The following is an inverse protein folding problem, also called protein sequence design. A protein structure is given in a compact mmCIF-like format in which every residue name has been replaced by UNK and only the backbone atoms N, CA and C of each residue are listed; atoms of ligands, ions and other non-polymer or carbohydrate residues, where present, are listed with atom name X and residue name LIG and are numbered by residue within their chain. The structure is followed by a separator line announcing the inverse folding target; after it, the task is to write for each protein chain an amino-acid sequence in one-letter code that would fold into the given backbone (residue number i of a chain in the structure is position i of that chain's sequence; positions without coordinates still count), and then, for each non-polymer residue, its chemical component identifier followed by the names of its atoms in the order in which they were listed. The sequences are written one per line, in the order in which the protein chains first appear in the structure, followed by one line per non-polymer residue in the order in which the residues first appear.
data_IF_744388696065
#
_entry.id   IF_744388696065
#
_cell.length_a   1.000
_cell.length_b   1.000
_cell.length_c   1.000
_cell.angle_alpha   90.00
_cell.angle_beta   90.00
_cell.angle_gamma   90.00
#
_symmetry.space_group_name_H-M   'P 1'
#
loop_
_entity.id
_entity.type
_entity.pdbx_description
1 polymer ?
#
# COMPACT_ATOMS: atom_id res chain seq x y z
N UNK A 1 -66.45 16.74 -26.82
CA UNK A 1 -64.84 16.26 -27.39
C UNK A 1 -64.12 16.88 -26.11
N UNK A 2 -63.69 16.01 -25.30
CA UNK A 2 -62.93 16.16 -23.69
C UNK A 2 -61.33 15.96 -24.31
N UNK A 3 -60.75 16.65 -23.93
CA UNK A 3 -59.15 16.72 -24.12
C UNK A 3 -58.53 16.54 -22.84
N UNK A 4 -58.79 15.64 -21.72
CA UNK A 4 -57.71 15.82 -20.56
C UNK A 4 -56.05 15.72 -20.68
N UNK A 5 -55.44 16.84 -20.50
CA UNK A 5 -53.75 16.78 -20.41
C UNK A 5 -53.65 16.56 -18.87
N UNK A 6 -52.91 15.14 -19.09
CA UNK A 6 -52.09 14.72 -18.36
C UNK A 6 -51.04 15.34 -17.77
N UNK A 7 -50.64 16.40 -17.08
CA UNK A 7 -49.01 16.68 -16.83
C UNK A 7 -48.35 15.34 -16.24
N UNK A 8 -47.26 15.24 -16.58
CA UNK A 8 -45.94 14.49 -16.26
C UNK A 8 -45.33 15.32 -15.19
N UNK A 9 -45.01 15.07 -13.85
CA UNK A 9 -44.55 15.52 -13.05
C UNK A 9 -43.47 14.77 -13.31
N UNK A 10 -42.24 15.26 -13.82
CA UNK A 10 -41.06 14.79 -14.20
C UNK A 10 -40.45 14.37 -12.28
N UNK A 11 -40.00 14.29 -11.72
CA UNK A 11 -39.33 13.88 -9.65
C UNK A 11 -38.32 13.75 -10.26
N UNK A 12 -37.01 14.67 -10.10
CA UNK A 12 -35.49 14.19 -10.73
C UNK A 12 -35.64 13.99 -8.87
N UNK A 13 -35.03 12.82 -8.98
CA UNK A 13 -34.86 11.88 -7.77
C UNK A 13 -32.91 12.03 -7.64
N UNK A 14 -32.41 13.30 -7.32
CA UNK A 14 -30.72 13.61 -6.81
C UNK A 14 -30.15 12.64 -6.53
N UNK A 15 -29.41 11.62 -7.02
CA UNK A 15 -28.88 10.60 -6.66
C UNK A 15 -27.32 11.45 -6.34
N UNK A 16 -26.99 11.63 -4.60
CA UNK A 16 -26.23 11.55 -4.48
C UNK A 16 -24.88 10.61 -4.09
N UNK A 17 -24.26 10.45 -5.61
CA UNK A 17 -22.74 9.87 -5.43
C UNK A 17 -22.00 10.18 -4.49
N UNK A 18 -22.23 9.93 -3.33
CA UNK A 18 -21.04 9.82 -2.69
C UNK A 18 -19.76 9.26 -3.14
N UNK A 19 -18.55 10.19 -3.56
CA UNK A 19 -17.42 9.92 -4.39
C UNK A 19 -16.90 9.23 -3.08
N UNK A 20 -16.65 7.93 -2.85
CA UNK A 20 -15.55 7.33 -1.80
C UNK A 20 -14.24 7.11 -2.47
N UNK A 21 -13.56 8.04 -2.50
CA UNK A 21 -12.33 8.13 -2.75
C UNK A 21 -11.59 6.86 -2.18
N UNK A 22 -10.65 5.68 -2.79
CA UNK A 22 -10.32 4.30 -2.67
C UNK A 22 -9.39 5.51 -1.63
N UNK A 23 -8.58 4.25 -0.53
CA UNK A 23 -7.18 4.54 -0.10
C UNK A 23 -5.90 4.54 -0.76
N UNK A 24 -5.21 5.69 -0.38
CA UNK A 24 -3.96 5.76 -1.16
C UNK A 24 -3.22 6.38 -0.15
N UNK A 25 -1.44 6.42 -0.58
CA UNK A 25 -0.40 6.51 0.21
C UNK A 25 -0.02 8.69 0.00
N UNK A 26 0.03 8.93 0.56
CA UNK A 26 0.36 10.32 0.29
C UNK A 26 1.69 10.74 1.02
N UNK A 27 2.78 11.39 0.58
CA UNK A 27 3.75 11.95 0.85
C UNK A 27 4.81 10.59 1.25
N UNK A 28 4.90 9.81 0.57
CA UNK A 28 5.83 8.53 0.50
C UNK A 28 7.41 9.22 0.66
N UNK A 29 7.70 9.18 1.80
CA UNK A 29 9.60 9.28 1.84
C UNK A 29 10.22 8.76 2.47
N UNK A 30 11.69 8.45 1.44
CA UNK A 30 12.37 7.56 2.26
C UNK A 30 12.64 8.20 4.00
N UNK A 31 13.31 7.20 4.87
CA UNK A 31 14.12 7.94 6.07
C UNK A 31 15.56 8.41 5.67
N UNK A 32 16.11 9.03 6.45
CA UNK A 32 18.11 9.62 6.20
C UNK A 32 18.43 8.77 6.29
N UNK A 33 18.48 7.56 7.17
CA UNK A 33 19.07 6.65 7.66
C UNK A 33 18.53 5.26 7.21
N UNK A 34 19.77 4.60 6.92
CA UNK A 34 19.59 2.89 6.88
C UNK A 34 18.90 1.91 8.08
N UNK A 35 17.38 1.24 7.80
CA UNK A 35 16.99 1.03 8.65
C UNK A 35 18.32 -0.90 9.00
N UNK A 36 18.86 -1.09 8.44
CA UNK A 36 19.80 -2.21 8.42
C UNK A 36 20.29 -2.52 6.56
N UNK A 37 21.68 -3.72 6.99
CA UNK A 37 22.14 -3.56 6.03
C UNK A 37 21.39 -4.38 4.62
N UNK A 38 21.33 -3.05 3.64
CA UNK A 38 20.33 -3.39 2.14
C UNK A 38 19.17 -2.80 2.30
N UNK A 39 18.66 -2.08 3.08
CA UNK A 39 17.29 -1.64 3.65
C UNK A 39 17.22 -0.26 4.05
N UNK A 40 16.13 0.24 3.42
CA UNK A 40 15.49 1.78 4.15
C UNK A 40 14.46 1.86 4.40
N UNK A 41 14.07 2.34 5.40
CA UNK A 41 12.43 2.38 5.68
C UNK A 41 12.09 3.65 4.94
N UNK A 42 11.12 3.37 4.48
CA UNK A 42 10.12 4.43 3.66
C UNK A 42 8.65 4.79 4.47
N UNK A 43 8.19 5.47 4.64
CA UNK A 43 6.85 6.29 5.56
C UNK A 43 5.96 6.81 4.21
N UNK A 44 4.91 6.56 4.81
CA UNK A 44 3.63 7.85 3.90
C UNK A 44 2.44 7.33 4.51
N UNK A 45 1.65 8.44 4.50
CA UNK A 45 0.38 8.24 5.23
C UNK A 45 -0.64 7.92 4.34
N UNK A 46 -1.17 7.20 4.70
CA UNK A 46 -2.47 7.02 4.28
C UNK A 46 -3.87 7.70 4.40
N UNK A 47 -4.26 8.39 3.35
CA UNK A 47 -5.64 9.21 3.16
C UNK A 47 -6.55 8.36 2.13
N UNK A 48 -8.07 9.05 2.36
CA UNK A 48 -9.34 8.38 1.85
C UNK A 48 -9.63 6.99 2.13
N UNK A 49 -9.79 6.78 3.39
CA UNK A 49 -9.96 6.02 3.99
C UNK A 49 -11.66 6.03 3.85
N UNK A 50 -12.58 5.60 3.47
CA UNK A 50 -13.93 5.57 3.45
C UNK A 50 -14.39 5.73 5.05
N UNK A 51 -15.64 6.60 5.71
CA UNK A 51 -15.81 6.28 6.87
C UNK A 51 -16.54 5.23 7.53
N UNK A 52 -16.06 4.50 8.24
CA UNK A 52 -16.45 3.09 9.05
C UNK A 52 -16.12 2.20 8.76
N UNK A 53 -14.48 2.43 7.84
CA UNK A 53 -14.06 1.74 7.53
C UNK A 53 -12.36 1.36 8.11
N UNK A 54 -11.92 0.54 8.63
CA UNK A 54 -10.68 0.27 9.16
C UNK A 54 -9.67 1.02 8.70
N UNK A 55 -9.16 2.06 9.26
CA UNK A 55 -7.64 2.42 8.55
C UNK A 55 -6.74 1.35 8.49
N UNK A 56 -6.68 0.70 9.87
CA UNK A 56 -5.73 0.03 10.03
C UNK A 56 -5.48 -1.04 8.81
N UNK A 57 -6.72 -1.81 8.65
CA UNK A 57 -6.25 -2.77 7.34
C UNK A 57 -6.40 -2.21 6.27
N UNK A 58 -7.07 -0.96 5.82
CA UNK A 58 -6.81 -0.14 4.54
C UNK A 58 -5.21 0.03 4.34
N UNK A 59 -4.02 0.08 5.51
CA UNK A 59 -2.59 -0.27 5.65
C UNK A 59 -2.05 -0.84 4.97
N UNK A 60 -2.61 -2.23 5.91
CA UNK A 60 -1.85 -3.37 5.24
C UNK A 60 -2.34 -3.78 3.60
N UNK A 61 -3.70 -3.59 3.10
CA UNK A 61 -4.25 -3.92 2.02
C UNK A 61 -3.99 -2.67 0.40
N UNK A 62 -3.40 -1.48 0.95
CA UNK A 62 -3.46 -0.42 0.00
C UNK A 62 -2.16 -0.57 -0.67
N UNK A 63 -2.30 -1.04 -2.21
CA UNK A 63 -0.50 -0.93 -2.76
C UNK A 63 0.16 0.49 -2.98
N UNK A 64 1.42 0.03 -2.49
CA UNK A 64 2.15 1.41 -3.14
C UNK A 64 3.06 1.55 -4.06
N UNK A 65 3.75 1.96 -5.21
CA UNK A 65 5.07 1.97 -5.71
C UNK A 65 5.77 2.81 -4.94
N UNK A 66 6.92 1.95 -4.62
CA UNK A 66 8.35 3.18 -4.56
C UNK A 66 9.48 2.40 -5.37
N UNK A 67 10.12 3.47 -5.76
CA UNK A 67 11.32 3.08 -6.71
C UNK A 67 11.16 2.36 -7.98
N UNK A 68 10.06 2.30 -8.27
CA UNK A 68 9.54 1.04 -9.40
C UNK A 68 8.90 -0.09 -8.82
N UNK A 69 8.66 -0.25 -7.42
CA UNK A 69 8.58 -1.76 -7.01
C UNK A 69 7.36 -1.11 -6.73
N UNK A 70 6.45 -2.77 -6.31
CA UNK A 70 4.88 -2.62 -6.44
C UNK A 70 4.85 -3.32 -4.49
N UNK A 71 4.53 -2.77 -3.79
CA UNK A 71 4.07 -3.25 -2.48
C UNK A 71 1.90 -3.91 -2.08
N UNK A 72 2.33 -4.81 -1.65
CA UNK A 72 0.39 -5.27 -1.64
C UNK A 72 0.18 -3.90 -0.52
N UNK A 73 1.05 -3.71 0.29
CA UNK A 73 0.65 -2.75 1.43
C UNK A 73 1.81 -2.46 2.17
N UNK A 74 1.99 -1.62 3.31
CA UNK A 74 2.91 -1.20 4.02
C UNK A 74 3.29 -2.93 5.33
N UNK A 75 4.84 -2.90 5.63
CA UNK A 75 5.20 -3.66 6.25
C UNK A 75 4.48 -3.59 7.49
N UNK A 76 4.44 -1.96 8.37
CA UNK A 76 3.84 -1.95 9.48
C UNK A 76 3.04 -0.69 9.64
N UNK A 77 1.82 -0.48 10.70
CA UNK A 77 0.81 0.40 10.45
C UNK A 77 0.85 1.01 11.72
N UNK A 78 0.45 1.85 11.88
CA UNK A 78 0.83 2.72 13.06
C UNK A 78 -0.42 4.18 13.15
N UNK A 79 -1.18 4.10 14.22
CA UNK A 79 -2.23 5.40 14.19
C UNK A 79 -2.04 6.42 15.09
N UNK A 80 -1.42 7.77 14.82
CA UNK A 80 -0.72 8.78 15.50
C UNK A 80 -1.63 9.70 14.72
N UNK A 81 -3.03 9.80 15.61
CA UNK A 81 -3.99 10.79 14.52
C UNK A 81 -3.94 10.19 13.19
N UNK A 82 -3.24 10.59 12.19
CA UNK A 82 -3.36 10.06 11.12
C UNK A 82 -2.89 8.32 11.02
N UNK A 83 -3.33 7.67 9.58
CA UNK A 83 -2.97 6.40 9.53
C UNK A 83 -1.57 6.35 8.70
N UNK A 84 -0.19 5.95 9.44
CA UNK A 84 0.72 5.91 8.64
C UNK A 84 1.57 4.56 8.81
N UNK A 85 1.86 4.36 7.17
CA UNK A 85 2.32 3.06 7.17
C UNK A 85 4.18 2.67 6.58
N UNK A 86 4.70 1.82 7.30
CA UNK A 86 6.04 1.70 7.10
C UNK A 86 5.98 1.02 5.91
N UNK A 87 7.23 0.80 5.14
CA UNK A 87 7.60 0.02 3.80
C UNK A 87 9.07 0.37 4.30
N UNK A 88 9.47 -1.33 4.39
CA UNK A 88 10.87 -1.68 4.43
C UNK A 88 11.59 -1.82 2.50
N UNK A 89 11.98 -0.99 2.18
CA UNK A 89 13.09 -1.09 0.61
C UNK A 89 13.82 -1.31 0.58
N UNK A 90 14.31 -2.71 0.06
CA UNK A 90 15.64 -2.69 -0.88
C UNK A 90 16.45 -1.43 -1.51
N UNK A 91 17.84 -0.61 -0.66
CA UNK A 91 18.19 0.41 -0.80
C UNK A 91 20.06 -0.07 -1.02
N UNK A 92 20.46 -0.44 -2.21
CA UNK A 92 22.15 -0.79 -2.24
C UNK A 92 23.27 0.21 -1.35
N UNK A 93 22.20 1.55 -1.26
CA UNK A 93 23.68 2.65 -0.74
C UNK A 93 23.44 1.99 1.04
N UNK A 94 22.29 1.51 0.90
CA UNK A 94 22.43 0.88 2.60
C UNK A 94 23.09 -0.74 2.84
N UNK A 95 23.52 -0.88 1.83
CA UNK A 95 23.97 -2.51 1.41
C UNK A 95 25.77 -2.23 1.81
N UNK A 96 26.37 -3.14 2.54
CA UNK A 96 27.84 -2.95 3.09
C UNK A 96 29.01 -3.73 1.50
N UNK A 97 27.77 -4.07 0.71
CA UNK A 97 28.33 -5.08 -0.74
C UNK A 97 27.75 -4.43 -1.86
N UNK A 98 27.30 -2.98 -1.72
CA UNK A 98 26.37 -2.27 -2.65
C UNK A 98 25.22 -3.19 -3.32
N UNK A 99 25.30 -4.19 -3.17
CA UNK A 99 24.13 -5.19 -3.50
C UNK A 99 22.61 -4.78 -3.31
N UNK A 100 21.60 -4.51 -3.94
CA UNK A 100 19.96 -4.19 -3.41
C UNK A 100 19.63 -5.12 -3.65
N UNK A 101 18.88 -5.26 -2.47
CA UNK A 101 17.89 -6.66 -1.93
C UNK A 101 16.49 -6.66 -2.91
N UNK A 102 15.86 -5.42 -3.13
CA UNK A 102 15.15 -5.09 -4.03
C UNK A 102 15.20 -5.72 -5.43
N UNK A 103 16.41 -6.11 -5.76
CA UNK A 103 16.71 -6.43 -6.96
C UNK A 103 16.68 -8.29 -7.09
N UNK A 104 16.77 -8.86 -5.76
CA UNK A 104 16.06 -10.10 -5.45
C UNK A 104 14.69 -10.13 -5.63
N UNK A 105 14.59 -9.77 -6.97
CA UNK A 105 12.78 -10.45 -7.32
C UNK A 105 11.66 -11.17 -6.84
N UNK A 106 12.40 -11.60 -5.75
CA UNK A 106 11.14 -12.44 -4.65
C UNK A 106 10.35 -11.65 -3.59
N UNK A 107 11.00 -10.49 -3.26
CA UNK A 107 10.25 -9.67 -1.73
C UNK A 107 9.55 -9.56 -2.31
N UNK A 108 9.13 -8.77 -3.68
CA UNK A 108 7.39 -7.95 -4.01
C UNK A 108 6.61 -8.41 -5.18
N UNK A 109 7.13 -9.65 -5.52
CA UNK A 109 5.79 -9.50 -6.96
C UNK A 109 5.17 -11.36 -6.50
N UNK A 110 3.79 -10.94 -6.00
CA UNK A 110 3.06 -12.31 -5.82
C UNK A 110 2.55 -13.07 -7.05
N UNK A 111 3.01 -12.65 -8.10
CA UNK A 111 3.04 -13.13 -9.48
C UNK A 111 4.11 -13.82 -9.97
N UNK A 112 5.40 -13.82 -9.04
CA UNK A 112 6.22 -14.49 -9.64
C UNK A 112 6.57 -16.12 -10.23
N UNK A 113 7.00 -16.39 -11.01
CA UNK A 113 6.75 -17.69 -11.83
C UNK A 113 8.22 -18.14 -11.51
N UNK A 114 9.20 -17.22 -11.22
CA UNK A 114 10.60 -17.85 -10.30
C UNK A 114 10.43 -18.99 -9.24
N UNK A 115 10.74 -20.18 -9.60
CA UNK A 115 11.29 -20.84 -8.33
C UNK A 115 12.09 -20.89 -7.27
N UNK A 116 12.65 -20.06 -7.26
CA UNK A 116 13.51 -19.33 -5.85
C UNK A 116 12.39 -18.66 -5.33
N UNK A 117 11.38 -17.62 -5.75
CA UNK A 117 10.07 -17.14 -5.66
C UNK A 117 9.00 -17.89 -5.04
N UNK A 118 8.85 -18.83 -5.43
CA UNK A 118 7.74 -20.06 -5.46
C UNK A 118 7.30 -20.40 -4.04
N UNK A 119 8.80 -19.94 -3.28
CA UNK A 119 9.07 -21.05 -2.13
C UNK A 119 8.22 -20.50 -0.36
N UNK A 120 8.44 -19.29 -0.62
CA UNK A 120 7.77 -18.65 0.43
C UNK A 120 8.36 -16.90 0.39
N UNK A 121 7.46 -15.71 0.27
CA UNK A 121 7.94 -14.58 0.42
C UNK A 121 8.88 -14.42 1.49
N UNK A 122 9.63 -13.78 1.46
CA UNK A 122 10.75 -13.72 2.38
C UNK A 122 11.05 -11.67 2.46
N UNK A 123 10.41 -11.43 3.58
CA UNK A 123 10.48 -10.39 4.00
C UNK A 123 11.86 -10.22 5.22
N UNK A 124 12.69 -9.75 4.59
CA UNK A 124 14.09 -9.61 6.11
C UNK A 124 12.95 -8.64 7.24
N UNK A 125 13.10 -9.02 8.48
CA UNK A 125 13.08 -8.40 9.36
C UNK A 125 14.18 -7.77 10.01
N UNK A 126 14.56 -6.64 9.82
CA UNK A 126 15.48 -6.10 10.44
C UNK A 126 15.24 -5.79 11.76
N UNK A 127 14.23 -5.57 12.30
CA UNK A 127 14.15 -5.85 13.99
C UNK A 127 14.45 -7.35 14.48
N UNK A 128 14.52 -8.20 13.86
CA UNK A 128 14.52 -9.70 14.46
C UNK A 128 15.98 -10.47 13.71
N UNK A 129 16.71 -9.86 12.75
CA UNK A 129 17.44 -10.55 11.52
C UNK A 129 17.24 -11.59 11.01
N UNK A 130 15.43 -11.91 11.41
CA UNK A 130 15.13 -13.07 10.95
C UNK A 130 14.47 -12.81 9.22
N UNK A 131 14.51 -14.13 8.60
CA UNK A 131 13.49 -13.85 7.49
C UNK A 131 12.47 -14.65 7.38
N UNK A 132 11.51 -13.21 7.57
CA UNK A 132 10.25 -13.87 7.65
C UNK A 132 9.68 -14.51 6.46
N UNK A 133 9.43 -15.64 6.64
CA UNK A 133 8.86 -16.94 5.39
C UNK A 133 7.36 -16.49 5.91
N UNK A 134 6.41 -15.83 4.89
CA UNK A 134 5.01 -15.75 4.52
C UNK A 134 4.87 -16.84 3.69
N UNK A 135 4.74 -18.25 3.75
CA UNK A 135 3.74 -19.39 3.17
C UNK A 135 2.81 -19.86 3.69
#
# INVERSE_FOLDING_TARGET
MSKTFLSAVLALTLSATTASADPYWYAIAPAEECKCDGFRTYTGWLTGVPEGQSSTEACYNTPATINNHVFSGADRCIKIGIQVGYFDVGDASCSSTGTDPSLWSCYQDPASTDPACQICQRKLNCDTGQIKRTC
#
